data_IF_822443509926
#
_entry.id   IF_822443509926
#
_cell.length_a   1.000
_cell.length_b   1.000
_cell.length_c   1.000
_cell.angle_alpha   90.00
_cell.angle_beta   90.00
_cell.angle_gamma   90.00
#
_symmetry.space_group_name_H-M   'P 1'
#
loop_
_entity.id
_entity.type
_entity.pdbx_description
1 polymer ?
#
# COMPACT_ATOMS: atom_id res chain seq x y z
N UNK A 1 -3.51 11.10 27.42
CA UNK A 1 -4.51 10.53 26.85
C UNK A 1 -4.40 10.90 25.57
N UNK A 2 -3.13 9.71 24.86
CA UNK A 2 -2.68 9.87 23.27
C UNK A 2 -3.56 9.47 22.22
N UNK A 3 -4.18 10.23 21.55
CA UNK A 3 -4.88 10.09 20.42
C UNK A 3 -4.12 9.13 19.46
N UNK A 4 -4.48 7.84 18.89
CA UNK A 4 -3.69 7.36 18.10
C UNK A 4 -4.77 7.62 16.31
N UNK A 5 -4.26 8.95 16.26
CA UNK A 5 -4.54 9.45 14.73
C UNK A 5 -3.47 9.26 13.21
N UNK A 6 -1.96 9.44 13.39
CA UNK A 6 -1.72 9.28 12.40
C UNK A 6 -1.09 8.80 11.45
N UNK A 7 -0.68 7.37 11.60
CA UNK A 7 -0.85 6.39 10.64
C UNK A 7 -1.55 5.81 9.92
N UNK A 8 -2.95 5.79 10.70
CA UNK A 8 -3.91 5.25 9.86
C UNK A 8 -4.58 6.39 8.95
N UNK A 9 -4.56 7.94 9.63
CA UNK A 9 -4.91 8.49 8.49
C UNK A 9 -3.97 8.84 7.25
N UNK A 10 -2.96 8.49 7.50
CA UNK A 10 -1.17 8.59 6.56
C UNK A 10 -1.96 7.53 5.23
N UNK A 11 -2.24 6.33 5.71
CA UNK A 11 -2.51 5.09 4.63
C UNK A 11 -3.77 5.32 4.64
N UNK A 12 -4.77 5.60 5.39
CA UNK A 12 -6.07 5.82 4.90
C UNK A 12 -5.98 6.67 3.42
N UNK A 13 -5.09 7.82 3.55
CA UNK A 13 -5.10 8.92 2.84
C UNK A 13 -4.18 8.56 1.05
N UNK A 14 -3.27 8.08 1.28
CA UNK A 14 -3.07 6.83 0.52
C UNK A 14 -3.78 5.74 -0.36
N UNK A 15 -4.66 4.96 0.44
CA UNK A 15 -5.56 4.50 -0.41
C UNK A 15 -6.83 5.22 -0.84
N UNK A 16 -6.81 5.97 -0.21
CA UNK A 16 -8.13 7.23 -1.15
C UNK A 16 -7.63 7.69 -2.15
N UNK A 17 -6.58 8.37 -2.46
CA UNK A 17 -5.71 8.61 -4.00
C UNK A 17 -5.85 7.09 -4.38
N UNK A 18 -5.51 6.36 -4.37
CA UNK A 18 -5.64 4.64 -5.00
C UNK A 18 -6.56 4.29 -5.56
N UNK A 19 -7.75 4.06 -4.54
CA UNK A 19 -8.80 4.49 -4.53
C UNK A 19 -9.51 5.25 -5.88
N UNK A 20 -9.28 6.65 -5.91
CA UNK A 20 -9.65 7.72 -6.65
C UNK A 20 -8.95 7.49 -8.35
N UNK A 21 -7.69 7.13 -7.93
CA UNK A 21 -6.86 6.68 -9.41
C UNK A 21 -7.15 5.95 -10.09
N UNK A 22 -8.19 4.86 -9.17
CA UNK A 22 -8.58 3.56 -9.95
C UNK A 22 -10.43 3.44 -10.49
N UNK A 23 -11.15 4.19 -9.76
CA UNK A 23 -12.65 4.32 -9.92
C UNK A 23 -12.55 6.15 -11.27
N UNK A 24 -11.68 6.59 -11.35
CA UNK A 24 -11.83 7.79 -12.10
C UNK A 24 -12.42 7.42 -13.35
N UNK A 25 -13.14 8.47 -14.49
CA UNK A 25 -13.74 8.38 -15.23
C UNK A 25 -13.08 9.34 -16.47
N UNK A 26 -12.53 8.58 -17.82
CA UNK A 26 -12.30 7.12 -17.53
C UNK A 26 -11.30 6.21 -16.57
N UNK A 27 -11.24 5.03 -16.74
CA UNK A 27 -10.16 4.74 -15.39
C UNK A 27 -8.71 4.21 -16.33
N UNK A 28 -7.95 4.98 -16.36
CA UNK A 28 -6.99 5.17 -17.19
C UNK A 28 -5.96 4.15 -16.47
N UNK A 29 -6.02 4.33 -14.57
CA UNK A 29 -4.91 3.44 -14.32
C UNK A 29 -5.23 1.82 -14.64
N UNK A 30 -7.17 1.14 -14.31
CA UNK A 30 -6.87 0.07 -14.50
C UNK A 30 -6.73 -0.09 -15.84
N UNK A 31 -7.04 0.62 -16.81
CA UNK A 31 -6.72 0.39 -18.55
C UNK A 31 -5.22 0.11 -18.45
N UNK A 32 -4.40 1.10 -18.31
CA UNK A 32 -2.91 1.01 -17.89
C UNK A 32 -2.38 -0.68 -17.37
N UNK A 33 -2.84 -0.65 -15.87
CA UNK A 33 -2.20 -2.04 -15.74
C UNK A 33 -2.43 -3.29 -16.44
N UNK A 34 -4.12 -3.24 -16.95
CA UNK A 34 -4.47 -4.49 -17.58
C UNK A 34 -3.91 -4.40 -19.02
N UNK A 35 -3.79 -3.89 -19.90
CA UNK A 35 -2.48 -3.42 -20.79
C UNK A 35 -1.09 -3.84 -20.85
N UNK A 36 -0.85 -3.22 -19.83
CA UNK A 36 0.85 -3.94 -19.35
C UNK A 36 1.03 -5.35 -18.76
N UNK A 37 -0.07 -6.18 -18.74
CA UNK A 37 -0.02 -7.50 -18.27
C UNK A 37 -0.12 -8.33 -19.95
N UNK A 38 -0.66 -7.73 -21.04
CA UNK A 38 -0.06 -8.29 -22.17
C UNK A 38 1.25 -7.70 -22.90
N UNK A 39 1.59 -7.18 -22.32
CA UNK A 39 3.38 -6.75 -22.64
C UNK A 39 4.41 -6.66 -22.01
N UNK A 40 5.54 -7.82 -22.26
CA UNK A 40 6.80 -7.65 -21.60
C UNK A 40 6.85 -6.27 -21.19
N UNK A 41 7.32 -5.52 -22.23
CA UNK A 41 8.24 -4.06 -21.65
C UNK A 41 6.87 -2.78 -21.15
N UNK A 42 5.85 -3.00 -21.00
CA UNK A 42 4.90 -2.54 -20.50
C UNK A 42 4.90 -3.00 -19.06
N UNK A 43 4.75 -4.15 -18.61
CA UNK A 43 4.44 -4.88 -17.76
C UNK A 43 6.16 -4.26 -16.80
N UNK A 44 7.78 -4.56 -17.91
CA UNK A 44 8.72 -3.82 -17.01
C UNK A 44 8.57 -2.67 -16.43
N UNK A 45 7.87 -1.02 -17.24
CA UNK A 45 7.80 -0.28 -16.89
C UNK A 45 7.00 0.14 -16.07
N UNK A 46 5.69 -0.65 -15.28
CA UNK A 46 4.88 -0.90 -14.52
C UNK A 46 5.37 -1.24 -13.31
N UNK A 47 6.28 -2.65 -13.39
CA UNK A 47 7.32 -2.66 -12.12
C UNK A 47 8.08 -1.07 -11.66
N UNK A 48 8.64 -0.71 -12.90
CA UNK A 48 9.19 0.69 -12.59
C UNK A 48 8.62 1.46 -11.96
N UNK A 49 7.63 1.66 -12.27
CA UNK A 49 6.66 2.55 -11.60
C UNK A 49 6.66 2.05 -10.23
N UNK A 50 6.02 1.08 -9.75
CA UNK A 50 5.37 0.48 -8.97
C UNK A 50 6.39 0.91 -7.33
N UNK A 51 7.57 0.33 -7.83
CA UNK A 51 8.87 0.29 -7.62
C UNK A 51 9.02 2.07 -6.53
N UNK A 52 9.13 2.68 -7.97
CA UNK A 52 9.62 4.19 -7.12
C UNK A 52 8.40 4.69 -6.28
N UNK A 53 7.24 4.09 -7.24
CA UNK A 53 5.93 4.64 -5.75
C UNK A 53 5.76 4.29 -4.35
N UNK A 54 6.42 2.97 -4.03
CA UNK A 54 6.31 2.51 -2.69
C UNK A 54 7.90 3.22 -2.26
N UNK A 55 8.64 3.57 -3.11
CA UNK A 55 9.91 4.06 -2.93
C UNK A 55 9.52 5.72 -2.22
N UNK A 56 8.77 6.36 -2.64
CA UNK A 56 8.16 7.56 -2.06
C UNK A 56 6.92 7.61 -0.95
N UNK A 57 6.17 6.20 -1.13
CA UNK A 57 5.28 5.86 0.10
C UNK A 57 5.95 5.69 1.41
N UNK A 58 6.62 5.46 1.18
CA UNK A 58 8.03 4.52 2.18
C UNK A 58 7.97 6.09 3.54
N UNK A 59 7.57 7.64 2.83
CA UNK A 59 7.71 8.66 4.29
C UNK A 59 6.74 8.22 4.78
N UNK A 60 5.72 7.75 4.59
CA UNK A 60 4.58 7.64 5.63
C UNK A 60 5.07 6.66 6.52
N UNK A 61 5.28 5.54 6.11
CA UNK A 61 5.73 4.31 7.51
C UNK A 61 6.93 5.23 8.09
N UNK A 62 7.85 5.63 7.25
CA UNK A 62 8.89 6.86 8.56
C UNK A 62 8.31 7.45 9.63
N UNK A 63 7.32 8.61 9.35
CA UNK A 63 6.88 9.10 9.83
C UNK A 63 5.70 8.42 11.26
N UNK A 64 5.40 7.43 10.92
CA UNK A 64 4.57 6.25 12.14
C UNK A 64 5.52 5.82 12.99
N UNK A 65 6.55 5.33 12.38
CA UNK A 65 7.97 4.91 13.23
C UNK A 65 8.31 6.27 14.15
N UNK A 66 8.71 7.22 13.77
CA UNK A 66 8.90 8.78 14.51
C UNK A 66 8.21 8.67 15.39
N UNK A 67 7.01 8.81 14.88
CA UNK A 67 5.53 8.69 16.06
C UNK A 67 5.59 7.46 17.46
N UNK A 68 6.32 6.30 17.22
CA UNK A 68 5.97 5.25 18.09
C UNK A 68 4.80 4.42 17.87
N UNK A 69 4.14 4.78 16.66
CA UNK A 69 2.87 4.38 16.30
C UNK A 69 3.21 2.79 15.97
N UNK A 70 4.43 2.43 15.35
CA UNK A 70 4.56 1.41 14.68
C UNK A 70 6.08 1.27 15.17
N UNK A 71 6.40 0.02 15.19
CA UNK A 71 8.54 -0.83 15.77
C UNK A 71 8.82 -0.19 14.17
N UNK A 72 10.20 0.01 14.62
CA UNK A 72 10.96 0.95 14.09
C UNK A 72 11.88 0.06 13.00
N UNK A 73 11.69 -1.55 13.23
CA UNK A 73 12.03 -2.49 12.44
C UNK A 73 11.10 -2.74 11.45
N UNK A 74 9.90 -2.45 11.30
CA UNK A 74 9.35 -2.42 10.19
C UNK A 74 9.51 -2.42 8.50
N UNK A 75 9.33 -3.63 7.83
CA UNK A 75 9.68 -3.37 6.20
C UNK A 75 8.25 -2.39 5.75
N UNK A 76 8.91 -1.33 5.08
CA UNK A 76 7.85 -0.40 4.69
C UNK A 76 7.53 -0.87 3.35
N UNK A 77 7.95 -1.35 2.51
CA UNK A 77 7.63 -2.38 1.32
C UNK A 77 6.42 -3.29 1.92
N UNK A 78 6.57 -4.29 2.75
CA UNK A 78 5.11 -5.02 2.56
C UNK A 78 4.24 -4.50 3.38
N UNK A 79 4.14 -3.34 4.33
CA UNK A 79 3.19 -2.80 5.23
C UNK A 79 2.56 -2.19 3.84
N UNK A 80 3.11 -1.34 3.03
CA UNK A 80 2.79 -1.08 1.59
C UNK A 80 1.81 -1.41 0.51
N UNK A 81 2.45 -2.61 0.52
CA UNK A 81 1.99 -3.84 -0.29
C UNK A 81 0.50 -4.20 0.61
N UNK A 82 0.78 -4.90 1.10
CA UNK A 82 -0.31 -5.26 2.58
C UNK A 82 -1.63 -4.13 2.01
N UNK A 83 -1.23 -2.75 2.32
CA UNK A 83 -2.52 -1.48 2.56
C UNK A 83 -3.16 -0.99 1.17
N UNK A 84 -2.51 -1.57 0.26
CA UNK A 84 -2.92 -1.38 -1.25
C UNK A 84 -3.73 -2.40 -1.98
N UNK A 85 -2.86 -3.48 -1.92
CA UNK A 85 -3.21 -5.16 -2.80
C UNK A 85 -4.84 -5.19 -2.48
N UNK A 86 -5.54 -5.32 -1.33
CA UNK A 86 -7.10 -4.96 -1.24
C UNK A 86 -7.58 -4.03 -2.72
N UNK A 87 -7.03 -3.16 -2.94
CA UNK A 87 -7.34 -2.00 -3.79
C UNK A 87 -7.56 -2.82 -5.04
N UNK A 88 -6.17 -3.16 -5.75
CA UNK A 88 -5.83 -3.77 -6.99
C UNK A 88 -6.48 -5.44 -6.61
N UNK A 89 -6.53 -5.70 -5.82
CA UNK A 89 -7.54 -7.10 -6.13
C UNK A 89 -9.09 -6.74 -6.73
N UNK A 90 -9.72 -5.99 -5.65
CA UNK A 90 -11.18 -5.55 -5.76
C UNK A 90 -11.34 -5.45 -7.28
N UNK A 91 -10.98 -4.23 -7.53
CA UNK A 91 -11.13 -3.12 -8.66
C UNK A 91 -10.20 -3.57 -9.93
N UNK A 92 -9.40 -3.93 -10.13
CA UNK A 92 -8.52 -4.44 -11.17
C UNK A 92 -8.54 -5.50 -11.77
N UNK A 93 -8.66 -6.62 -10.51
CA UNK A 93 -8.74 -8.14 -10.41
C UNK A 93 -9.98 -8.65 -10.94
N UNK A 94 -10.96 -8.82 -9.74
CA UNK A 94 -12.07 -9.25 -9.59
C UNK A 94 -12.83 -8.39 -10.55
N UNK A 95 -12.56 -6.83 -10.59
CA UNK A 95 -13.80 -5.60 -11.28
C UNK A 95 -15.08 -5.52 -10.61
N UNK A 96 -14.72 -5.45 -9.17
CA UNK A 96 -16.01 -5.55 -7.87
C UNK A 96 -16.29 -4.06 -8.35
N UNK A 97 -17.78 -3.89 -7.98
CA UNK A 97 -18.45 -2.85 -7.67
C UNK A 97 -17.82 -1.52 -6.77
N UNK A 98 -16.78 -0.74 -6.57
CA UNK A 98 -16.13 0.04 -6.40
C UNK A 98 -17.31 0.49 -5.11
N UNK A 99 -16.62 0.66 -3.82
CA UNK A 99 -17.19 1.24 -2.55
C UNK A 99 -16.29 1.91 -1.81
N UNK A 100 -16.52 3.02 -1.47
CA UNK A 100 -15.24 4.36 -0.50
C UNK A 100 -14.99 3.42 0.42
N UNK A 101 -15.45 2.41 1.24
CA UNK A 101 -15.37 1.95 2.51
C UNK A 101 -14.13 0.52 2.46
N UNK A 102 -14.06 0.47 1.12
CA UNK A 102 -12.85 -0.60 0.54
C UNK A 102 -11.74 0.08 1.06
N UNK A 103 -11.16 1.75 0.55
CA UNK A 103 -9.78 1.93 0.88
C UNK A 103 -9.79 2.23 2.16
N UNK A 104 -10.75 2.41 2.80
CA UNK A 104 -10.96 2.76 4.84
C UNK A 104 -10.47 1.77 5.02
N UNK A 105 -11.25 0.28 5.09
CA UNK A 105 -10.65 -1.03 5.74
C UNK A 105 -9.45 -1.32 5.80
N UNK A 106 -9.06 -1.63 4.05
CA UNK A 106 -7.76 -1.89 3.69
C UNK A 106 -6.61 -1.00 4.41
N UNK A 107 -6.83 0.43 4.86
CA UNK A 107 -6.07 0.77 5.87
C UNK A 107 -5.72 0.41 7.09
N UNK A 108 -7.17 0.38 7.53
CA UNK A 108 -7.28 -0.06 8.71
C UNK A 108 -6.50 -1.60 9.38
N UNK A 109 -6.96 -2.00 8.29
CA UNK A 109 -6.79 -3.72 8.92
C UNK A 109 -4.99 -3.62 9.00
N UNK A 110 -4.19 -3.13 7.94
CA UNK A 110 -2.86 -2.87 7.56
C UNK A 110 -2.20 -1.87 8.86
N UNK A 111 -2.94 -1.24 9.44
CA UNK A 111 -2.23 0.07 10.14
C UNK A 111 -2.24 -1.11 11.65
N UNK A 112 -3.26 -2.01 11.73
CA UNK A 112 -3.67 -3.10 13.19
C UNK A 112 -2.38 -3.72 13.18
N UNK A 113 -2.17 -4.66 11.79
CA UNK A 113 -1.09 -5.37 11.74
C UNK A 113 0.43 -5.26 12.03
N UNK A 114 0.51 -4.29 11.23
CA UNK A 114 1.92 -2.87 11.49
C UNK A 114 2.08 -2.96 13.08
N UNK A 115 0.75 -2.33 13.70
CA UNK A 115 0.63 -2.20 15.41
C UNK A 115 1.15 -3.56 16.08
N UNK A 116 0.90 -4.41 15.41
CA UNK A 116 0.73 -6.01 16.18
C UNK A 116 2.22 -6.74 15.53
N UNK A 117 3.30 -6.00 14.50
CA UNK A 117 4.71 -6.25 14.31
C UNK A 117 4.45 -7.32 13.13
N UNK A 118 3.52 -7.40 12.28
CA UNK A 118 3.02 -8.31 11.09
C UNK A 118 4.59 -8.36 10.01
N UNK A 119 4.88 -6.81 9.60
CA UNK A 119 5.75 -6.38 8.81
C UNK A 119 7.09 -6.46 9.59
N UNK A 120 7.41 -6.98 11.13
CA UNK A 120 8.81 -6.41 10.83
C UNK A 120 9.83 -7.24 10.53
N UNK A 121 10.82 -6.96 9.92
CA UNK A 121 12.21 -7.63 9.14
C UNK A 121 12.61 -8.67 10.42
N UNK A 122 12.43 -9.89 9.67
CA UNK A 122 13.36 -11.01 10.74
C UNK A 122 14.72 -10.83 10.89
N UNK A 123 15.49 -9.93 11.47
CA UNK A 123 17.27 -9.63 11.25
C UNK A 123 17.99 -11.83 11.66
N UNK A 124 17.11 -12.47 11.73
CA UNK A 124 17.70 -13.55 12.51
C UNK A 124 18.11 -13.90 10.82
N UNK A 125 17.89 -13.71 9.34
CA UNK A 125 18.09 -14.59 8.29
C UNK A 125 19.13 -13.54 7.84
N UNK A 126 19.24 -12.17 8.40
CA UNK A 126 20.62 -11.44 7.75
C UNK A 126 21.77 -11.58 8.33
N UNK A 127 22.29 -12.46 9.41
CA UNK A 127 23.00 -12.85 10.23
C UNK A 127 23.74 -13.92 9.75
N UNK A 128 23.43 -15.07 8.61
CA UNK A 128 23.52 -16.66 8.18
C UNK A 128 24.21 -16.14 6.80
N UNK A 129 23.87 -15.43 6.12
CA UNK A 129 24.38 -15.59 4.45
C UNK A 129 26.33 -14.56 4.24
#
# INVERSE_FOLDING_TARGET
MGTPGASKDDLRALNHEVYAALTADPPITSALITAALRSPPAAEALRAFWADRYARSAAVVRRAVARGEIRADVDAYRLLVAATAPLYHELVLLGTTPTPRLADQAARDAAAAARAGAFTVDTSVAMGS
#
